data_IF_985583974634
#
_entry.id   IF_985583974634
#
_cell.length_a   1.000
_cell.length_b   1.000
_cell.length_c   1.000
_cell.angle_alpha   90.00
_cell.angle_beta   90.00
_cell.angle_gamma   90.00
#
_symmetry.space_group_name_H-M   'P 1'
#
loop_
_entity.id
_entity.type
_entity.pdbx_description
1 polymer ?
#
# COMPACT_ATOMS: atom_id res chain seq x y z
N UNK A 1 7.19 23.40 26.10
CA UNK A 1 7.59 22.28 26.53
C UNK A 1 6.43 21.28 26.17
N UNK A 2 6.36 20.16 25.75
CA UNK A 2 5.37 19.00 26.08
C UNK A 2 6.25 18.04 26.44
N UNK A 3 5.28 17.54 27.19
CA UNK A 3 5.70 16.54 28.03
C UNK A 3 4.93 15.17 27.88
N UNK A 4 5.24 13.96 27.99
CA UNK A 4 4.73 12.87 28.12
C UNK A 4 5.13 11.74 29.10
N UNK A 5 4.01 11.59 29.75
CA UNK A 5 4.50 10.27 30.39
C UNK A 5 3.32 8.90 30.06
N UNK A 6 3.75 7.92 30.14
CA UNK A 6 3.53 6.78 30.23
C UNK A 6 2.83 6.06 31.62
N UNK A 7 1.31 5.76 32.39
CA UNK A 7 1.38 5.20 33.81
C UNK A 7 0.89 4.28 33.14
N UNK A 8 1.98 3.22 34.18
CA UNK A 8 1.18 1.65 34.04
C UNK A 8 -0.32 1.76 34.33
N UNK A 9 -1.66 0.98 33.67
CA UNK A 9 -2.80 0.62 34.21
C UNK A 9 -2.58 -0.87 34.35
N UNK A 10 -2.96 -1.05 35.85
CA UNK A 10 -2.85 -2.87 36.23
C UNK A 10 -3.83 -3.32 35.57
N UNK A 11 -4.64 -3.27 34.70
CA UNK A 11 -5.75 -4.12 33.94
C UNK A 11 -5.40 -4.10 32.40
N UNK A 12 -4.73 -5.42 32.27
CA UNK A 12 -4.65 -5.92 31.32
C UNK A 12 -3.15 -4.96 30.20
N UNK A 13 -2.43 -4.22 31.10
CA UNK A 13 -0.83 -4.35 30.61
C UNK A 13 -1.09 -3.06 29.58
N UNK A 14 -1.81 -2.37 29.49
CA UNK A 14 -2.33 -1.03 29.01
C UNK A 14 -1.80 -0.19 29.62
N UNK A 15 -0.98 0.94 28.88
CA UNK A 15 -0.19 1.86 29.75
C UNK A 15 -1.29 3.24 29.54
N UNK A 16 -1.46 4.10 30.25
CA UNK A 16 -2.17 5.06 30.18
C UNK A 16 -1.15 6.52 29.42
N UNK A 17 -1.69 6.98 28.35
CA UNK A 17 -0.64 8.21 27.92
C UNK A 17 -1.43 9.49 28.41
N UNK A 18 -0.39 10.22 29.09
CA UNK A 18 -0.68 11.59 29.63
C UNK A 18 0.09 12.76 29.06
N UNK A 19 -0.55 13.37 28.44
CA UNK A 19 0.14 14.75 27.36
C UNK A 19 -0.27 15.99 28.05
N UNK A 20 0.91 16.62 28.64
CA UNK A 20 0.46 17.94 28.67
C UNK A 20 1.46 18.89 28.67
N UNK A 21 1.28 20.24 28.37
CA UNK A 21 2.17 21.69 27.64
C UNK A 21 2.38 21.99 29.23
N UNK A 22 3.79 23.34 28.97
CA UNK A 22 4.49 23.52 30.18
C UNK A 22 5.08 22.73 31.60
N UNK A 23 4.56 23.77 32.54
CA UNK A 23 4.82 22.88 33.87
C UNK A 23 4.14 22.08 34.76
N UNK A 24 2.47 22.09 34.26
CA UNK A 24 1.43 22.17 35.13
C UNK A 24 0.77 20.54 34.64
N UNK A 25 0.48 20.18 34.91
CA UNK A 25 -0.14 18.57 34.34
C UNK A 25 -1.46 18.75 34.25
N UNK A 26 -2.16 20.06 35.07
CA UNK A 26 -4.03 20.38 34.96
C UNK A 26 -4.41 20.62 33.51
N UNK A 27 -3.23 21.00 32.52
CA UNK A 27 -3.28 21.40 31.43
C UNK A 27 -3.26 20.24 30.27
N UNK A 28 -4.73 19.34 29.76
CA UNK A 28 -4.98 18.68 29.60
C UNK A 28 -4.60 19.21 27.92
N UNK A 29 -3.49 18.21 26.84
CA UNK A 29 -3.48 18.85 25.47
C UNK A 29 -5.07 18.19 24.75
N UNK A 30 -5.21 18.73 24.33
CA UNK A 30 -6.59 17.85 23.00
C UNK A 30 -6.44 17.19 22.20
N UNK A 31 -6.52 16.18 22.40
CA UNK A 31 -6.54 14.71 21.08
C UNK A 31 -6.34 15.41 19.88
N UNK A 32 -7.15 16.68 19.85
CA UNK A 32 -6.96 17.10 17.95
C UNK A 32 -5.74 17.88 17.86
N UNK A 33 -5.56 18.44 18.89
CA UNK A 33 -4.37 19.11 18.97
C UNK A 33 -3.13 18.43 18.74
N UNK A 34 -3.02 16.98 19.31
CA UNK A 34 -1.86 15.97 18.64
C UNK A 34 -1.61 15.61 17.89
N UNK A 35 -2.68 15.65 17.17
CA UNK A 35 -3.12 14.64 15.92
C UNK A 35 -2.63 16.08 14.32
N UNK A 36 -2.39 17.44 15.16
CA UNK A 36 -1.28 18.64 14.38
C UNK A 36 0.08 18.62 14.78
N UNK A 37 0.50 17.64 15.62
CA UNK A 37 1.80 17.61 15.65
C UNK A 37 2.26 16.23 14.87
N UNK A 38 2.80 16.36 14.17
CA UNK A 38 3.35 15.23 13.01
C UNK A 38 4.90 14.79 13.77
N UNK A 39 4.86 14.00 14.25
CA UNK A 39 6.39 13.44 14.73
C UNK A 39 7.20 12.27 13.38
N UNK A 40 7.91 12.52 12.58
CA UNK A 40 8.45 11.64 11.90
C UNK A 40 9.62 11.00 12.45
N UNK A 41 9.22 9.87 12.78
CA UNK A 41 10.88 9.14 12.78
C UNK A 41 11.40 8.67 11.34
N UNK A 42 12.92 9.12 11.49
CA UNK A 42 13.77 8.67 10.51
C UNK A 42 14.56 7.46 11.12
N UNK A 43 13.98 6.32 10.76
CA UNK A 43 15.19 5.44 11.26
C UNK A 43 16.52 5.20 10.82
N UNK A 44 17.52 4.81 11.18
CA UNK A 44 19.01 4.64 10.68
C UNK A 44 19.03 4.20 9.14
N UNK A 45 19.41 5.12 8.47
CA UNK A 45 19.02 4.83 6.55
C UNK A 45 19.44 3.77 6.29
N UNK A 46 20.08 2.32 6.92
CA UNK A 46 20.52 1.61 6.58
C UNK A 46 19.44 0.15 5.78
N UNK A 47 18.41 1.03 6.41
CA UNK A 47 17.41 -0.35 5.66
C UNK A 47 16.16 0.35 4.37
N UNK A 48 16.53 1.44 3.78
CA UNK A 48 15.63 2.43 2.75
C UNK A 48 15.01 1.62 2.03
N UNK A 49 16.30 0.60 0.89
CA UNK A 49 15.95 0.09 0.17
C UNK A 49 14.67 -1.01 0.63
N UNK A 50 14.69 -1.59 1.20
CA UNK A 50 13.82 -2.52 2.33
C UNK A 50 12.02 -2.14 2.68
N UNK A 51 11.99 -0.73 3.41
CA UNK A 51 11.29 0.44 3.17
C UNK A 51 10.71 0.74 2.01
N UNK A 52 11.50 0.80 1.05
CA UNK A 52 10.78 1.19 -0.20
C UNK A 52 10.57 0.00 -1.26
N UNK A 53 10.61 -1.27 -1.13
CA UNK A 53 9.99 -2.21 -1.70
C UNK A 53 8.30 -2.74 -1.11
N UNK A 54 8.14 -3.35 -2.15
CA UNK A 54 6.30 -3.57 -2.01
C UNK A 54 6.40 -4.35 -0.91
N UNK A 55 5.10 -4.43 -0.50
CA UNK A 55 4.35 -5.42 0.90
C UNK A 55 4.14 -4.22 1.90
N UNK A 56 3.30 -5.00 2.73
CA UNK A 56 2.39 -4.22 3.92
C UNK A 56 3.38 -2.89 4.41
N UNK A 57 4.31 -2.70 4.79
CA UNK A 57 5.09 -2.04 5.38
C UNK A 57 5.61 -1.12 4.46
N UNK A 58 5.60 -1.22 3.14
CA UNK A 58 6.45 -0.36 2.66
C UNK A 58 5.78 0.93 2.72
N UNK A 59 7.00 1.68 1.97
CA UNK A 59 6.82 3.33 2.54
C UNK A 59 5.65 3.87 1.73
N UNK A 60 5.57 3.40 -0.02
CA UNK A 60 5.18 3.80 -0.80
C UNK A 60 3.96 3.52 -0.98
N UNK A 61 3.03 2.10 0.24
CA UNK A 61 1.79 1.93 0.65
C UNK A 61 1.33 2.43 1.85
N UNK A 62 2.36 3.48 2.63
CA UNK A 62 1.94 4.33 3.74
C UNK A 62 1.62 5.68 2.61
N UNK A 63 2.34 6.17 1.85
CA UNK A 63 1.93 7.04 0.93
C UNK A 63 0.66 7.35 0.60
N UNK A 64 0.49 6.39 -0.37
CA UNK A 64 -0.92 5.98 -1.01
C UNK A 64 -1.80 6.12 -0.11
N UNK A 65 -1.67 5.43 0.80
CA UNK A 65 -3.14 5.26 1.75
C UNK A 65 -3.58 6.89 2.33
N UNK A 66 -2.35 7.57 2.99
CA UNK A 66 -2.18 8.63 3.12
C UNK A 66 -2.90 9.86 2.46
N UNK A 67 -2.64 10.02 1.49
CA UNK A 67 -2.81 10.76 0.07
C UNK A 67 -4.27 10.75 -0.23
N UNK A 68 -4.64 9.13 -0.49
CA UNK A 68 -6.23 8.77 -0.52
C UNK A 68 -6.84 8.76 0.31
N UNK A 69 -6.61 9.44 1.70
CA UNK A 69 -7.45 9.04 3.29
C UNK A 69 -8.67 8.82 3.22
N UNK A 70 -9.32 10.70 2.14
CA UNK A 70 -10.38 11.56 1.92
C UNK A 70 -11.45 10.07 1.17
N UNK A 71 -10.27 9.99 -0.16
CA UNK A 71 -11.48 9.16 -1.02
C UNK A 71 -12.18 7.92 -0.51
N UNK A 72 -10.41 7.38 0.15
CA UNK A 72 -11.09 5.82 0.71
C UNK A 72 -12.03 5.99 1.89
N UNK A 73 -12.40 7.42 2.55
CA UNK A 73 -13.50 7.38 3.73
C UNK A 73 -14.83 7.62 2.63
N UNK A 74 -14.84 8.17 2.01
CA UNK A 74 -16.36 8.57 1.14
C UNK A 74 -16.29 7.44 0.30
N UNK A 75 -15.45 6.73 -0.23
CA UNK A 75 -16.05 5.12 -1.28
C UNK A 75 -16.47 4.16 0.17
N UNK A 76 -16.14 4.43 1.36
CA UNK A 76 -16.19 3.32 2.20
C UNK A 76 -17.76 3.63 3.06
N UNK A 77 -18.26 5.04 3.13
CA UNK A 77 -19.34 5.52 3.83
C UNK A 77 -20.17 5.08 2.80
N UNK A 78 -20.08 5.66 1.38
CA UNK A 78 -21.06 5.20 -0.11
C UNK A 78 -21.23 3.63 -0.76
N UNK A 79 -20.62 2.81 0.03
CA UNK A 79 -20.23 1.76 -0.12
C UNK A 79 -19.88 1.51 -1.51
N UNK A 80 -18.82 2.29 -2.49
CA UNK A 80 -18.37 2.70 -3.98
C UNK A 80 -16.93 1.97 -3.62
N UNK A 81 -16.46 1.15 -4.80
CA UNK A 81 -15.18 1.11 -5.22
C UNK A 81 -13.79 2.35 -5.39
N UNK A 82 -13.04 1.99 -4.81
CA UNK A 82 -11.85 3.33 -5.08
C UNK A 82 -11.72 2.97 -7.09
N UNK A 83 -11.65 4.16 -7.35
CA UNK A 83 -11.12 4.43 -8.85
C UNK A 83 -10.01 3.05 -9.36
N UNK A 84 -9.24 3.13 -8.03
CA UNK A 84 -7.85 1.95 -8.71
C UNK A 84 -8.30 0.65 -8.53
N UNK A 85 -9.43 0.41 -7.98
CA UNK A 85 -9.94 -0.78 -7.30
C UNK A 85 -11.04 -1.27 -8.92
N UNK A 86 -11.45 -0.50 -9.20
CA UNK A 86 -12.51 -0.63 -10.47
C UNK A 86 -11.32 -0.57 -11.53
N UNK A 87 -10.69 0.02 -11.98
CA UNK A 87 -9.42 -0.31 -12.77
C UNK A 87 -8.58 -1.31 -12.99
N UNK A 88 -8.60 -1.98 -11.62
CA UNK A 88 -8.06 -3.59 -11.14
C UNK A 88 -8.70 -4.81 -11.53
N UNK A 89 -9.74 -4.55 -11.46
CA UNK A 89 -11.04 -4.85 -11.50
C UNK A 89 -11.22 -5.42 -13.36
N UNK A 90 -11.40 -4.04 -13.83
CA UNK A 90 -11.36 -4.32 -15.46
C UNK A 90 -10.34 -4.63 -15.88
N UNK A 91 -8.95 -4.33 -15.87
CA UNK A 91 -7.82 -5.62 -16.00
C UNK A 91 -8.11 -7.25 -15.82
N UNK A 92 -8.26 -7.34 -14.76
CA UNK A 92 -8.68 -8.48 -14.55
C UNK A 92 -9.93 -9.18 -15.87
N UNK A 93 -10.86 -8.91 -15.73
CA UNK A 93 -12.48 -8.99 -17.28
C UNK A 93 -11.17 -8.81 -18.28
N UNK A 94 -10.35 -7.99 -18.45
CA UNK A 94 -9.64 -8.36 -20.17
C UNK A 94 -8.48 -9.17 -20.00
N UNK A 95 -8.33 -9.74 -19.17
CA UNK A 95 -7.01 -11.19 -18.93
C UNK A 95 -8.17 -12.37 -19.34
N UNK A 96 -8.95 -12.03 -18.83
CA UNK A 96 -9.79 -13.46 -19.54
C UNK A 96 -10.47 -13.24 -20.46
N UNK A 97 -10.82 -11.59 -21.40
CA UNK A 97 -11.66 -12.15 -22.59
C UNK A 97 -10.93 -11.66 -24.17
N UNK A 98 -9.82 -11.30 -23.73
CA UNK A 98 -8.58 -10.88 -24.81
C UNK A 98 -7.98 -12.18 -25.19
N UNK A 99 -8.38 -12.53 -26.73
CA UNK A 99 -7.59 -13.25 -27.10
C UNK A 99 -6.43 -13.87 -27.24
N UNK A 100 -5.98 -12.38 -27.54
CA UNK A 100 -4.25 -12.18 -28.03
C UNK A 100 -3.61 -12.85 -26.25
N UNK A 101 -3.82 -12.72 -25.06
CA UNK A 101 -3.36 -13.60 -24.08
C UNK A 101 -3.58 -14.80 -23.97
N UNK A 102 -2.25 -15.61 -23.53
CA UNK A 102 -2.22 -17.14 -23.92
C UNK A 102 -3.39 -17.45 -22.36
N UNK A 103 -3.83 -16.86 -21.35
CA UNK A 103 -4.71 -16.62 -20.14
C UNK A 103 -5.87 -17.18 -20.58
N UNK A 104 -6.62 -16.76 -21.34
CA UNK A 104 -7.51 -17.11 -21.84
C UNK A 104 -8.07 -18.49 -22.81
N UNK A 105 -7.00 -19.09 -23.48
CA UNK A 105 -7.05 -20.43 -24.01
C UNK A 105 -6.13 -21.23 -22.67
N UNK A 106 -5.74 -20.88 -21.99
CA UNK A 106 -5.43 -21.98 -20.72
C UNK A 106 -6.58 -22.50 -20.04
N UNK A 107 -6.65 -21.24 -20.03
CA UNK A 107 -8.73 -21.44 -19.12
C UNK A 107 -9.82 -22.03 -19.98
N UNK A 108 -9.38 -22.45 -20.84
CA UNK A 108 -10.77 -22.99 -21.55
C UNK A 108 -10.18 -24.07 -21.92
N UNK A 109 -8.64 -24.50 -21.98
CA UNK A 109 -8.02 -25.96 -21.71
C UNK A 109 -8.28 -26.52 -20.57
N UNK A 110 -8.00 -25.97 -19.53
CA UNK A 110 -8.88 -26.58 -18.12
C UNK A 110 -10.06 -27.22 -18.16
N UNK A 111 -10.92 -25.76 -18.80
CA UNK A 111 -12.57 -26.07 -18.33
C UNK A 111 -12.71 -27.73 -19.18
N UNK A 112 -12.04 -27.51 -20.73
CA UNK A 112 -12.33 -29.12 -21.50
C UNK A 112 -12.14 -29.93 -20.90
N UNK A 113 -10.85 -30.03 -19.66
CA UNK A 113 -10.15 -31.28 -19.67
C UNK A 113 -10.99 -31.38 -18.08
N UNK A 114 -11.58 -30.46 -17.46
CA UNK A 114 -12.60 -30.87 -16.52
C UNK A 114 -13.81 -31.60 -16.88
N UNK A 115 -14.52 -30.67 -18.23
CA UNK A 115 -15.64 -31.69 -18.62
C UNK A 115 -15.25 -33.33 -19.34
N UNK A 116 -14.72 -33.15 -19.96
CA UNK A 116 -13.97 -34.34 -20.32
C UNK A 116 -13.63 -35.52 -19.52
N UNK A 117 -13.14 -35.57 -17.99
CA UNK A 117 -13.15 -36.21 -17.24
C UNK A 117 -14.22 -36.44 -15.97
N UNK A 118 -14.99 -35.20 -15.73
CA UNK A 118 -16.65 -35.47 -14.65
C UNK A 118 -17.28 -35.45 -15.55
N UNK A 119 -17.53 -35.21 -16.64
CA UNK A 119 -18.96 -35.09 -17.39
C UNK A 119 -19.31 -33.82 -17.16
N UNK A 120 -19.59 -33.53 -18.52
CA UNK A 120 -21.19 -31.87 -18.66
C UNK A 120 -21.71 -31.39 -17.22
N UNK A 121 -22.37 -32.46 -16.65
CA UNK A 121 -23.13 -32.15 -15.52
C UNK A 121 -22.61 -31.93 -14.43
N UNK A 122 -21.19 -32.52 -14.47
CA UNK A 122 -20.32 -31.92 -12.86
C UNK A 122 -18.99 -30.99 -13.26
N UNK A 123 -19.06 -30.81 -14.53
CA UNK A 123 -18.13 -30.22 -15.25
C UNK A 123 -18.03 -28.90 -14.48
N UNK A 124 -16.91 -27.93 -14.05
CA UNK A 124 -16.86 -26.61 -13.68
C UNK A 124 -16.04 -25.53 -14.17
N UNK A 125 -16.66 -24.40 -14.33
CA UNK A 125 -15.98 -23.43 -15.18
C UNK A 125 -14.71 -22.99 -14.42
N UNK A 126 -13.65 -22.86 -14.84
CA UNK A 126 -12.78 -21.93 -14.18
C UNK A 126 -12.62 -20.89 -14.63
N UNK A 127 -11.73 -19.87 -13.39
CA UNK A 127 -11.29 -18.58 -14.17
C UNK A 127 -9.98 -18.13 -13.63
N UNK A 128 -8.54 -17.77 -14.29
CA UNK A 128 -7.79 -17.63 -14.38
C UNK A 128 -7.48 -16.16 -14.24
N UNK A 129 -7.17 -15.54 -13.49
CA UNK A 129 -7.30 -13.99 -13.00
C UNK A 129 -6.48 -13.44 -11.83
N UNK A 130 -6.22 -12.52 -11.43
CA UNK A 130 -5.26 -11.83 -10.36
C UNK A 130 -6.07 -11.79 -9.14
N UNK A 131 -5.89 -12.01 -8.26
CA UNK A 131 -6.63 -12.26 -6.50
C UNK A 131 -6.99 -10.98 -7.20
N UNK A 132 -8.54 -11.01 -6.16
CA UNK A 132 -9.25 -9.55 -6.43
C UNK A 132 -8.89 -8.96 -5.21
N UNK A 133 -8.42 -7.68 -4.97
CA UNK A 133 -7.19 -6.47 -4.06
C UNK A 133 -8.28 -5.40 -4.33
N UNK A 134 -8.30 -5.26 -2.88
CA UNK A 134 -8.64 -3.94 -2.29
C UNK A 134 -7.26 -2.82 -2.72
N UNK A 135 -7.88 -1.37 -2.14
CA UNK A 135 -6.93 -0.76 -2.73
C UNK A 135 -5.91 -1.13 -1.72
N UNK A 136 -5.85 -1.52 -0.78
CA UNK A 136 -4.62 -1.84 0.04
C UNK A 136 -3.48 -2.74 -0.45
N UNK A 137 -4.36 -3.78 -0.84
CA UNK A 137 -3.47 -5.15 -1.67
C UNK A 137 -2.81 -4.40 -2.59
N UNK A 138 -3.63 -3.52 -3.56
CA UNK A 138 -3.14 -2.77 -4.91
C UNK A 138 -1.59 -2.29 -4.22
N UNK A 139 -1.87 -1.32 -3.69
CA UNK A 139 -1.18 -0.15 -3.19
C UNK A 139 0.52 -1.06 -2.42
N UNK A 140 -0.18 -2.35 -1.90
CA UNK A 140 1.26 -2.65 -1.11
C UNK A 140 1.85 -3.86 -2.26
N UNK A 141 0.99 -4.31 -3.42
CA UNK A 141 1.85 -4.77 -4.58
C UNK A 141 1.97 -3.90 -5.52
N UNK A 142 2.34 -2.73 -5.49
CA UNK A 142 2.84 -1.54 -6.23
C UNK A 142 4.84 -1.27 -5.90
N UNK A 143 5.49 -1.33 -6.48
CA UNK A 143 7.04 -1.28 -6.64
C UNK A 143 7.52 0.01 -7.43
N UNK A 144 8.43 0.80 -6.42
CA UNK A 144 9.02 2.11 -6.75
C UNK A 144 10.33 1.85 -7.59
N UNK A 145 10.42 1.91 -8.82
CA UNK A 145 11.64 2.16 -9.66
C UNK A 145 11.60 3.46 -9.43
N UNK A 146 13.23 3.74 -9.81
CA UNK A 146 14.01 4.86 -10.28
C UNK A 146 14.32 4.97 -12.00
N UNK A 147 14.91 6.29 -12.14
CA UNK A 147 15.74 6.62 -13.07
C UNK A 147 16.76 7.46 -12.97
N UNK A 148 17.90 7.49 -13.59
CA UNK A 148 18.91 7.79 -13.05
C UNK A 148 19.09 8.95 -13.68
N UNK A 149 18.73 9.34 -14.87
CA UNK A 149 18.64 10.99 -15.66
C UNK A 149 17.09 11.47 -15.90
N UNK A 150 17.19 12.13 -15.21
CA UNK A 150 15.97 13.16 -15.11
C UNK A 150 15.86 13.78 -16.92
N UNK A 151 16.51 13.53 -17.36
CA UNK A 151 16.50 14.31 -18.84
C UNK A 151 16.07 13.33 -20.27
N UNK A 152 15.90 11.64 -19.78
CA UNK A 152 15.25 10.96 -21.16
C UNK A 152 14.00 10.73 -20.74
N UNK A 153 13.29 10.62 -21.99
CA UNK A 153 11.87 10.59 -21.80
C UNK A 153 11.48 8.83 -22.16
N UNK A 154 12.58 8.31 -21.85
CA UNK A 154 12.72 6.58 -22.31
C UNK A 154 12.22 5.92 -21.19
N UNK A 155 10.78 4.88 -21.37
CA UNK A 155 9.97 4.28 -19.69
C UNK A 155 11.15 3.28 -20.08
N UNK A 156 11.93 2.36 -20.88
CA UNK A 156 12.80 1.34 -20.67
C UNK A 156 14.29 1.24 -19.89
N UNK A 157 14.49 2.58 -19.48
CA UNK A 157 15.38 2.95 -18.78
C UNK A 157 15.44 2.76 -16.43
N UNK A 158 14.34 2.54 -16.67
CA UNK A 158 13.16 2.44 -15.35
C UNK A 158 14.54 1.57 -14.30
N UNK A 159 14.90 1.66 -12.99
CA UNK A 159 15.53 0.41 -12.28
C UNK A 159 14.99 0.33 -11.25
N UNK A 160 15.00 -1.31 -10.98
CA UNK A 160 15.07 -0.97 -9.44
C UNK A 160 15.54 -0.72 -8.53
N UNK A 161 14.76 -0.39 -7.38
CA UNK A 161 15.93 0.05 -6.14
C UNK A 161 17.34 -0.60 -5.95
N UNK A 162 17.24 -2.36 -6.13
CA UNK A 162 18.72 -3.08 -5.68
C UNK A 162 19.69 -2.73 -6.72
N UNK A 163 19.78 -1.62 -7.80
CA UNK A 163 20.61 -1.12 -8.77
C UNK A 163 20.83 0.44 -7.87
N UNK A 164 20.14 1.12 -7.62
CA UNK A 164 20.49 2.42 -6.92
C UNK A 164 21.51 2.26 -5.97
N UNK A 165 22.11 3.87 -5.81
CA UNK A 165 23.18 3.22 -4.38
C UNK A 165 22.51 3.70 -2.88
N UNK A 166 22.77 3.15 -2.12
CA UNK A 166 22.50 3.15 -0.93
C UNK A 166 22.24 4.79 -0.30
N UNK A 167 22.94 5.72 -1.23
CA UNK A 167 22.33 7.41 -0.42
C UNK A 167 21.79 7.90 -1.06
N UNK A 168 21.16 7.55 -2.64
CA UNK A 168 19.64 8.11 -3.31
C UNK A 168 18.97 6.57 -2.64
N UNK A 169 18.37 5.66 -2.67
CA UNK A 169 17.77 5.50 -1.57
C UNK A 169 17.14 5.72 -0.43
N UNK A 170 18.48 6.43 0.38
CA UNK A 170 18.17 7.32 1.37
C UNK A 170 17.32 8.29 1.29
N UNK A 171 17.77 9.32 0.03
CA UNK A 171 16.89 10.35 -0.60
C UNK A 171 15.73 10.22 -0.91
N UNK A 172 15.32 9.21 -1.52
CA UNK A 172 13.91 8.95 -2.26
C UNK A 172 12.99 8.29 -0.79
N UNK A 173 13.69 7.48 0.02
CA UNK A 173 13.22 7.61 1.14
C UNK A 173 12.07 8.61 2.06
N UNK A 174 13.62 9.47 2.23
CA UNK A 174 13.44 10.91 2.88
C UNK A 174 12.28 11.43 1.93
N UNK A 175 12.56 11.70 0.43
CA UNK A 175 11.31 12.25 -0.08
C UNK A 175 10.07 11.57 0.28
N UNK A 176 10.08 11.02 0.20
CA UNK A 176 8.53 9.68 0.27
C UNK A 176 7.98 9.98 1.64
N UNK A 177 8.83 10.64 2.53
CA UNK A 177 8.02 10.96 4.08
C UNK A 177 7.76 12.57 3.93
N UNK A 178 8.49 13.30 3.01
CA UNK A 178 8.34 15.00 2.98
C UNK A 178 7.01 14.67 1.93
N UNK A 179 7.00 14.01 1.21
CA UNK A 179 5.61 13.75 0.25
C UNK A 179 4.37 13.51 0.73
N UNK A 180 4.44 13.15 2.36
CA UNK A 180 2.95 12.65 2.83
C UNK A 180 2.89 13.82 3.86
N UNK A 181 3.47 14.65 4.25
CA UNK A 181 3.15 16.24 4.57
C UNK A 181 2.20 16.65 3.94
#
# INVERSE_FOLDING_TARGET
>A
VLNLQAENREVRGRYKKLVWGGSSRSTQFDPELLDLIQCIYLPPLRDAESKLTNGRQSRLSKLLKAINRKELKECRKNNTPHPLEEQFKNFNDTLVTDESLSIKGANELITEHLVNAIGHHFGQKTRIQFAESDFTKIAESLTLLFFPDMSADDQDLFRSLNQNSLGYNNLLYIASILAEL
#
